data_IF_947239547572
#
_entry.id   IF_947239547572
#
_cell.length_a   1.000
_cell.length_b   1.000
_cell.length_c   1.000
_cell.angle_alpha   90.00
_cell.angle_beta   90.00
_cell.angle_gamma   90.00
#
_symmetry.space_group_name_H-M   'P 1'
#
loop_
_entity.id
_entity.type
_entity.pdbx_description
1 polymer ?
#
# COMPACT_ATOMS: atom_id res chain seq x y z
N UNK A 1 27.00 28.95 -9.18
CA UNK A 1 26.36 29.71 -8.35
C UNK A 1 25.92 28.20 -7.37
N UNK A 2 26.09 27.73 -6.32
CA UNK A 2 26.03 26.92 -5.39
C UNK A 2 24.56 27.02 -5.21
N UNK A 3 23.03 26.10 -5.75
CA UNK A 3 21.97 26.43 -5.18
C UNK A 3 21.41 26.16 -3.99
N UNK A 4 21.47 27.32 -3.20
CA UNK A 4 21.75 27.51 -1.94
C UNK A 4 19.87 27.61 -1.45
N UNK A 5 18.89 27.25 -2.52
CA UNK A 5 17.68 26.65 -2.33
C UNK A 5 17.65 25.26 -2.20
N UNK A 6 18.67 24.52 -3.22
CA UNK A 6 18.33 23.26 -3.25
C UNK A 6 19.28 22.65 -1.84
N UNK A 7 20.36 23.30 -1.67
CA UNK A 7 21.06 22.97 -0.26
C UNK A 7 19.95 22.81 1.16
N UNK A 8 19.55 23.99 1.14
CA UNK A 8 18.41 24.39 2.14
C UNK A 8 17.31 23.70 2.23
N UNK A 9 17.09 23.09 1.41
CA UNK A 9 15.33 21.97 0.95
C UNK A 9 16.06 21.11 1.26
N UNK A 10 17.25 20.52 0.78
CA UNK A 10 17.85 19.62 0.96
C UNK A 10 18.28 18.95 2.47
N UNK A 11 18.51 20.13 3.77
CA UNK A 11 18.75 20.10 5.16
C UNK A 11 17.36 19.66 5.64
N UNK A 12 16.20 20.60 5.11
CA UNK A 12 14.80 20.75 5.60
C UNK A 12 14.18 18.80 5.37
N UNK A 13 14.82 18.34 3.93
CA UNK A 13 14.00 17.17 3.96
C UNK A 13 14.84 15.78 4.68
N UNK A 14 15.74 16.38 5.25
CA UNK A 14 16.58 15.61 6.27
C UNK A 14 15.74 16.05 7.67
N UNK A 15 15.52 16.55 7.94
CA UNK A 15 14.75 16.96 9.44
C UNK A 15 15.96 17.79 9.80
N UNK A 16 16.44 18.44 9.32
CA UNK A 16 17.42 19.67 9.81
C UNK A 16 16.86 21.06 9.53
N UNK A 17 17.37 21.95 9.81
CA UNK A 17 16.99 23.61 10.28
C UNK A 17 17.80 23.51 8.71
N UNK A 18 16.59 24.30 8.02
CA UNK A 18 18.08 24.72 6.30
C UNK A 18 19.01 26.12 6.37
N UNK A 19 19.23 26.35 7.92
CA UNK A 19 19.92 28.00 8.32
C UNK A 19 21.38 27.24 9.42
N UNK A 20 20.69 26.66 10.29
CA UNK A 20 21.80 26.29 11.47
C UNK A 20 22.26 24.49 11.18
N UNK A 21 21.45 24.34 10.53
CA UNK A 21 21.56 22.37 10.20
C UNK A 21 21.27 21.93 11.63
N UNK A 22 20.67 22.27 12.97
CA UNK A 22 20.21 21.60 13.65
C UNK A 22 19.16 20.38 13.16
N UNK A 23 19.35 19.23 14.09
CA UNK A 23 18.31 18.89 13.75
C UNK A 23 17.17 19.43 14.72
N UNK A 24 15.67 19.20 13.72
CA UNK A 24 14.61 19.64 14.50
C UNK A 24 13.66 18.86 14.16
N UNK A 25 12.43 18.37 15.14
CA UNK A 25 11.51 18.11 15.84
C UNK A 25 10.56 18.00 13.97
N UNK A 26 10.36 16.85 14.02
CA UNK A 26 9.44 17.27 12.06
C UNK A 26 8.62 16.93 12.26
N UNK A 27 7.42 17.57 13.61
CA UNK A 27 6.26 18.51 13.51
C UNK A 27 6.47 19.47 12.98
N UNK A 28 7.47 20.45 13.60
CA UNK A 28 7.58 22.14 13.22
C UNK A 28 8.19 22.13 12.07
N UNK A 29 8.83 20.60 11.23
CA UNK A 29 9.09 21.01 9.68
C UNK A 29 7.75 21.20 9.14
N UNK A 30 7.17 20.28 9.08
CA UNK A 30 5.71 20.13 8.43
C UNK A 30 4.91 21.30 8.79
N UNK A 31 4.29 21.59 9.86
CA UNK A 31 3.95 23.06 9.92
C UNK A 31 4.50 24.26 10.05
N UNK A 32 5.61 24.25 9.12
CA UNK A 32 6.47 25.78 8.68
C UNK A 32 6.71 26.62 10.15
N UNK A 33 6.82 25.86 11.06
CA UNK A 33 7.03 26.79 12.44
C UNK A 33 8.45 27.14 12.50
N UNK A 34 9.09 27.79 13.63
CA UNK A 34 10.08 28.24 13.61
C UNK A 34 10.81 27.21 14.21
N UNK A 35 12.39 27.37 13.54
CA UNK A 35 13.52 26.70 14.46
C UNK A 35 13.40 27.28 15.99
N UNK A 36 13.54 26.02 16.59
CA UNK A 36 13.61 25.81 18.39
C UNK A 36 14.99 26.56 18.52
N UNK A 37 16.14 26.50 18.10
CA UNK A 37 17.48 26.99 17.83
C UNK A 37 18.11 28.19 17.51
N UNK A 38 17.41 28.47 16.72
CA UNK A 38 18.30 30.09 15.42
C UNK A 38 16.64 30.98 15.38
N UNK A 39 15.34 30.57 15.39
CA UNK A 39 14.37 31.27 15.34
C UNK A 39 14.19 30.89 13.87
N UNK A 40 14.48 30.72 13.01
CA UNK A 40 14.14 30.83 11.33
C UNK A 40 13.21 30.08 10.78
N UNK A 41 12.58 30.56 10.07
CA UNK A 41 11.26 30.05 9.53
C UNK A 41 12.17 28.61 8.93
N UNK A 42 10.88 27.29 9.48
CA UNK A 42 11.16 26.28 8.50
C UNK A 42 10.54 26.03 7.37
N UNK A 43 9.82 27.06 6.62
CA UNK A 43 9.10 27.38 5.37
C UNK A 43 10.16 27.24 4.66
N UNK A 44 9.84 26.25 3.25
CA UNK A 44 10.26 25.73 2.11
C UNK A 44 10.59 27.31 1.01
N UNK A 45 12.13 27.51 0.88
CA UNK A 45 12.00 28.66 -0.01
C UNK A 45 11.39 28.33 -1.98
N UNK A 46 9.96 28.11 -1.96
CA UNK A 46 9.30 27.93 -2.81
C UNK A 46 7.61 28.08 -2.42
N UNK A 47 6.90 27.72 -3.42
CA UNK A 47 5.60 27.73 -4.02
C UNK A 47 5.38 26.17 -3.69
N UNK A 48 6.12 25.26 -3.73
CA UNK A 48 5.88 23.73 -3.26
C UNK A 48 5.87 23.06 -1.91
N UNK A 49 4.17 22.99 -0.91
CA UNK A 49 4.51 22.43 0.15
C UNK A 49 5.24 20.96 0.28
N UNK A 50 6.29 20.91 1.70
CA UNK A 50 7.07 19.69 1.80
C UNK A 50 6.87 18.47 2.02
N UNK A 51 5.30 18.07 1.19
CA UNK A 51 4.80 16.89 0.89
C UNK A 51 5.03 17.00 -0.34
N UNK A 52 5.18 17.60 -1.16
CA UNK A 52 5.14 17.56 -2.47
C UNK A 52 6.41 17.28 -2.93
N UNK A 53 7.25 17.94 -2.56
CA UNK A 53 8.92 17.49 -2.67
C UNK A 53 9.09 16.37 -1.80
N UNK A 54 8.44 15.47 -0.93
CA UNK A 54 9.02 14.59 -0.35
C UNK A 54 8.30 13.27 -1.49
N UNK A 55 7.43 13.27 -2.16
CA UNK A 55 6.80 12.91 -3.40
C UNK A 55 7.74 12.84 -4.81
N UNK A 56 8.36 13.84 -4.78
CA UNK A 56 9.29 14.33 -5.63
C UNK A 56 10.38 13.23 -5.95
N UNK A 57 11.40 13.41 -4.74
CA UNK A 57 12.10 12.02 -4.32
C UNK A 57 11.99 10.65 -3.90
N UNK A 58 10.58 10.53 -4.27
CA UNK A 58 10.12 9.31 -4.16
C UNK A 58 9.80 8.32 -5.53
N UNK A 59 9.78 9.39 -6.90
CA UNK A 59 8.97 8.99 -7.95
C UNK A 59 10.28 8.00 -8.78
N UNK A 60 11.85 8.25 -8.21
CA UNK A 60 12.23 7.01 -8.98
C UNK A 60 12.18 5.55 -8.50
N UNK A 61 12.02 5.70 -6.76
CA UNK A 61 11.84 4.25 -6.53
C UNK A 61 10.23 3.62 -6.42
N UNK A 62 9.32 4.44 -7.17
CA UNK A 62 7.96 4.04 -7.33
C UNK A 62 8.58 3.27 -9.28
N UNK A 63 8.98 4.08 -9.84
CA UNK A 63 9.92 3.41 -11.28
C UNK A 63 10.42 1.91 -11.12
N UNK A 64 11.19 2.46 -10.32
CA UNK A 64 12.43 1.07 -9.65
C UNK A 64 11.30 0.03 -9.29
N UNK A 65 10.38 0.31 -8.41
CA UNK A 65 9.56 -0.55 -7.97
C UNK A 65 8.63 -1.58 -8.90
N UNK A 66 7.67 -0.20 -9.30
CA UNK A 66 6.88 -1.24 -11.18
C UNK A 66 7.96 -1.37 -11.74
N UNK A 67 8.72 -1.12 -12.23
CA UNK A 67 9.87 -2.05 -13.27
C UNK A 67 9.96 -3.32 -12.85
N UNK A 68 10.55 -3.50 -11.33
CA UNK A 68 11.01 -5.08 -11.22
C UNK A 68 9.29 -5.83 -11.13
N UNK A 69 8.20 -5.28 -10.66
CA UNK A 69 6.96 -6.21 -10.55
C UNK A 69 6.59 -6.69 -12.30
N UNK A 70 6.86 -5.75 -13.28
CA UNK A 70 6.33 -5.95 -14.59
C UNK A 70 7.74 -6.78 -15.11
N UNK A 71 8.94 -6.67 -14.90
CA UNK A 71 9.98 -7.68 -14.55
C UNK A 71 9.18 -8.88 -14.12
N UNK A 72 8.64 -9.22 -13.14
CA UNK A 72 8.29 -10.58 -12.66
C UNK A 72 7.16 -11.08 -13.15
N UNK A 73 6.57 -9.94 -13.48
CA UNK A 73 5.29 -10.38 -14.49
C UNK A 73 5.80 -11.20 -16.03
N UNK A 74 6.64 -10.57 -16.52
CA UNK A 74 7.17 -11.08 -17.56
C UNK A 74 7.69 -12.99 -17.43
N UNK A 75 8.13 -13.20 -16.14
CA UNK A 75 9.03 -14.07 -15.59
C UNK A 75 7.79 -15.28 -15.25
N UNK A 76 6.43 -14.95 -15.54
CA UNK A 76 5.68 -16.03 -14.63
C UNK A 76 5.49 -16.94 -15.79
N UNK A 77 5.89 -16.85 -17.42
CA UNK A 77 5.81 -17.68 -18.18
C UNK A 77 6.84 -19.23 -17.97
N UNK A 78 7.86 -18.52 -17.04
CA UNK A 78 9.03 -19.75 -17.15
C UNK A 78 8.94 -20.25 -15.82
N UNK A 79 8.99 -19.75 -14.37
CA UNK A 79 8.72 -20.78 -13.14
C UNK A 79 7.74 -19.80 -12.39
N UNK A 80 6.82 -20.41 -11.96
CA UNK A 80 6.26 -20.26 -11.42
C UNK A 80 5.81 -19.69 -9.93
N UNK A 81 7.00 -20.43 -9.19
CA UNK A 81 7.64 -20.43 -7.80
C UNK A 81 8.47 -19.03 -8.03
N UNK A 82 9.11 -18.91 -8.87
CA UNK A 82 10.30 -17.27 -9.18
C UNK A 82 9.01 -16.58 -9.14
N UNK A 83 8.12 -16.54 -9.66
CA UNK A 83 7.33 -15.11 -9.60
C UNK A 83 6.69 -14.73 -8.25
N UNK A 84 6.08 -15.78 -7.42
CA UNK A 84 5.53 -15.35 -5.76
C UNK A 84 6.78 -14.92 -5.56
N UNK A 85 7.97 -15.29 -5.42
CA UNK A 85 8.95 -14.70 -4.66
C UNK A 85 9.17 -13.57 -5.12
N UNK A 86 9.85 -13.16 -6.52
CA UNK A 86 9.67 -11.88 -7.01
C UNK A 86 8.64 -10.97 -6.29
N UNK A 87 7.62 -11.51 -6.49
CA UNK A 87 6.51 -10.37 -6.05
C UNK A 87 6.57 -9.95 -4.94
N UNK A 88 6.33 -11.21 -3.75
CA UNK A 88 6.45 -10.76 -2.02
C UNK A 88 8.02 -9.71 -2.10
N UNK A 89 9.00 -10.14 -2.59
CA UNK A 89 10.29 -9.41 -2.67
C UNK A 89 9.90 -7.73 -2.62
N UNK A 90 9.25 -7.86 -4.34
CA UNK A 90 8.89 -6.09 -4.84
C UNK A 90 8.08 -6.10 -4.13
N UNK A 91 6.41 -6.20 -3.33
CA UNK A 91 6.34 -5.64 -2.40
C UNK A 91 6.71 -4.81 -1.13
N UNK A 92 7.27 -6.12 -1.13
CA UNK A 92 8.46 -5.55 0.91
C UNK A 92 9.37 -4.88 0.42
N UNK A 93 9.87 -4.41 -0.77
CA UNK A 93 10.95 -3.07 -1.09
C UNK A 93 10.00 -1.91 -1.19
N UNK A 94 9.00 -1.95 -1.82
CA UNK A 94 7.71 -0.95 -2.26
C UNK A 94 7.06 -0.83 -0.70
N UNK A 95 7.16 -1.02 0.21
CA UNK A 95 6.37 -1.08 1.47
C UNK A 95 7.59 -0.53 2.10
N UNK A 96 8.72 -1.23 2.42
CA UNK A 96 10.07 -0.51 2.98
C UNK A 96 10.53 1.12 2.93
N UNK A 97 10.47 1.15 1.37
CA UNK A 97 10.67 2.25 0.65
C UNK A 97 10.21 3.27 1.17
N UNK A 98 8.46 2.93 -0.01
CA UNK A 98 7.75 4.24 0.03
C UNK A 98 6.64 4.12 1.23
N UNK A 99 6.46 3.23 2.20
CA UNK A 99 4.91 3.41 3.31
C UNK A 99 5.73 3.28 4.13
N UNK A 100 7.23 2.90 4.36
CA UNK A 100 7.80 3.26 6.32
C UNK A 100 7.96 3.90 6.33
N UNK A 101 9.24 4.91 5.64
CA UNK A 101 9.19 6.26 5.35
C UNK A 101 8.69 7.08 5.75
N UNK A 102 7.53 7.74 5.11
CA UNK A 102 6.68 8.97 5.31
C UNK A 102 6.04 8.70 6.98
N UNK A 103 5.80 7.14 6.96
CA UNK A 103 4.92 6.82 8.58
C UNK A 103 5.95 7.81 9.70
N UNK A 104 7.23 7.72 9.55
CA UNK A 104 7.84 8.47 10.36
C UNK A 104 7.82 9.64 10.81
N UNK A 105 7.13 10.57 9.72
CA UNK A 105 6.60 12.00 10.21
C UNK A 105 5.48 12.35 10.45
N UNK A 106 4.47 11.35 11.11
CA UNK A 106 3.20 11.02 11.28
C UNK A 106 3.11 10.93 12.66
N UNK A 107 2.22 11.65 13.67
CA UNK A 107 2.36 11.79 15.11
C UNK A 107 1.68 10.08 15.69
N UNK A 108 2.29 9.79 16.13
CA UNK A 108 2.34 8.28 17.41
C UNK A 108 0.82 8.35 17.02
N UNK A 109 -0.30 8.37 17.16
CA UNK A 109 -1.71 7.81 16.84
C UNK A 109 -2.39 8.02 15.60
N UNK A 110 -1.38 8.84 14.81
CA UNK A 110 -1.91 8.93 12.75
C UNK A 110 -0.90 7.75 12.67
N UNK A 111 0.20 7.98 12.95
CA UNK A 111 0.96 6.51 12.47
C UNK A 111 -0.12 5.43 12.33
N UNK A 112 -0.19 4.79 13.82
CA UNK A 112 -1.25 3.55 14.17
C UNK A 112 -2.24 3.19 13.23
N UNK A 113 -2.98 4.68 13.12
CA UNK A 113 -4.39 4.53 11.94
C UNK A 113 -3.71 4.12 10.15
N UNK A 114 -2.78 4.94 10.32
CA UNK A 114 -2.20 4.42 9.05
C UNK A 114 -1.79 3.39 8.73
N UNK A 115 -0.97 3.13 9.99
CA UNK A 115 -0.63 1.31 9.61
C UNK A 115 -1.36 0.17 9.46
N UNK A 116 -2.51 0.30 10.25
CA UNK A 116 -3.57 -0.51 10.47
C UNK A 116 -4.36 -0.15 9.02
N UNK A 117 -4.67 1.17 8.73
CA UNK A 117 -5.31 1.26 6.96
C UNK A 117 -4.79 0.21 5.89
N UNK A 118 -3.01 1.27 6.36
CA UNK A 118 -2.61 0.07 4.51
C UNK A 118 -2.34 -1.36 4.97
N UNK A 119 -2.40 -1.99 6.43
CA UNK A 119 -2.25 -3.41 6.04
C UNK A 119 -4.06 -4.08 6.37
N UNK A 120 -4.73 -3.12 6.51
CA UNK A 120 -6.17 -4.16 6.07
C UNK A 120 -6.42 -3.67 4.41
N UNK A 121 -5.82 -2.48 3.44
CA UNK A 121 -5.82 -2.43 2.12
C UNK A 121 -5.21 -3.80 1.90
N UNK A 122 -4.22 -4.09 2.35
CA UNK A 122 -3.21 -5.25 1.65
C UNK A 122 -4.06 -6.25 2.49
N UNK A 123 -4.91 -6.87 3.20
CA UNK A 123 -5.45 -7.75 3.25
C UNK A 123 -6.41 -7.90 2.51
N UNK A 124 -7.11 -6.84 1.91
CA UNK A 124 -8.47 -6.94 0.94
C UNK A 124 -7.89 -6.93 -0.25
N UNK A 125 -7.13 -6.34 -0.49
CA UNK A 125 -6.47 -6.62 -2.28
C UNK A 125 -5.85 -8.17 -2.26
N UNK A 126 -5.76 -8.44 -0.76
CA UNK A 126 -5.06 -10.05 -0.98
C UNK A 126 -6.52 -10.85 -1.00
N UNK A 127 -7.48 -10.69 -0.03
CA UNK A 127 -8.93 -11.79 -0.58
C UNK A 127 -9.52 -11.36 -1.82
N UNK A 128 -9.79 -10.12 -2.51
CA UNK A 128 -9.94 -10.03 -3.80
C UNK A 128 -9.01 -10.86 -4.51
N UNK A 129 -7.41 -10.32 -4.86
CA UNK A 129 -6.62 -11.62 -5.44
C UNK A 129 -7.24 -12.98 -5.76
N UNK A 130 -7.51 -13.67 -4.69
CA UNK A 130 -7.80 -15.11 -4.28
C UNK A 130 -9.68 -15.21 -5.12
N UNK A 131 -10.41 -14.39 -5.01
CA UNK A 131 -11.63 -14.36 -5.39
C UNK A 131 -11.39 -14.36 -6.61
N UNK A 132 -10.63 -13.74 -7.75
CA UNK A 132 -10.33 -13.35 -9.11
C UNK A 132 -9.64 -14.92 -9.46
N UNK A 133 -8.42 -15.70 -8.51
CA UNK A 133 -7.67 -16.57 -8.92
C UNK A 133 -8.78 -17.72 -9.14
N UNK A 134 -9.98 -17.49 -8.06
CA UNK A 134 -10.64 -18.82 -8.41
C UNK A 134 -11.75 -18.68 -9.62
N UNK A 135 -11.99 -17.33 -9.52
CA UNK A 135 -12.76 -17.20 -11.39
C UNK A 135 -12.45 -17.31 -11.79
N UNK A 136 -10.65 -17.19 -11.51
CA UNK A 136 -10.00 -17.55 -13.24
C UNK A 136 -9.21 -18.42 -13.57
N UNK A 137 -8.86 -19.48 -12.75
CA UNK A 137 -8.74 -20.75 -12.93
C UNK A 137 -9.66 -21.93 -13.63
N UNK A 138 -10.81 -21.60 -14.01
CA UNK A 138 -11.62 -22.36 -14.91
C UNK A 138 -11.25 -22.10 -16.50
N UNK A 139 -10.10 -21.13 -16.66
CA UNK A 139 -10.03 -20.42 -18.36
C UNK A 139 -9.01 -21.01 -18.56
N UNK A 140 -8.71 -22.05 -19.08
CA UNK A 140 -6.99 -22.54 -19.83
C UNK A 140 -6.23 -21.98 -20.39
N UNK A 141 -6.74 -20.88 -21.13
CA UNK A 141 -6.23 -20.19 -22.18
C UNK A 141 -5.64 -19.02 -21.64
N UNK A 142 -6.52 -18.02 -21.25
CA UNK A 142 -6.58 -16.67 -20.96
C UNK A 142 -5.62 -16.49 -19.39
N UNK A 143 -5.34 -17.60 -18.65
CA UNK A 143 -4.57 -17.27 -17.25
C UNK A 143 -3.89 -16.64 -17.06
N UNK A 144 -2.34 -17.26 -17.83
CA UNK A 144 -1.33 -16.34 -17.33
C UNK A 144 -1.05 -15.09 -17.61
N UNK A 145 -1.24 -14.58 -18.75
CA UNK A 145 -1.62 -12.81 -19.40
C UNK A 145 -2.22 -12.04 -18.46
N UNK A 146 -3.58 -12.72 -18.22
CA UNK A 146 -4.39 -11.91 -16.91
C UNK A 146 -4.22 -11.99 -15.82
N UNK A 147 -3.49 -13.53 -15.26
CA UNK A 147 -3.43 -13.03 -13.79
C UNK A 147 -2.06 -12.44 -13.82
N UNK A 148 -1.13 -12.10 -14.62
CA UNK A 148 0.22 -11.44 -14.28
C UNK A 148 -0.30 -9.94 -14.43
N UNK A 149 -1.24 -9.63 -15.02
CA UNK A 149 -2.01 -8.11 -14.98
C UNK A 149 -2.34 -7.92 -14.10
N UNK A 150 -3.14 -8.49 -13.63
CA UNK A 150 -3.79 -8.78 -12.01
C UNK A 150 -2.74 -8.34 -11.07
N UNK A 151 -2.11 -9.30 -11.16
CA UNK A 151 -1.00 -9.12 -9.93
C UNK A 151 0.04 -7.97 -9.55
N UNK A 152 0.15 -7.45 -11.14
CA UNK A 152 0.42 -6.03 -11.22
C UNK A 152 -0.41 -4.99 -10.77
N UNK A 153 -1.42 -4.81 -11.08
CA UNK A 153 -2.49 -4.22 -10.82
C UNK A 153 -2.93 -4.00 -9.84
N UNK A 154 -3.12 -5.55 -8.47
CA UNK A 154 -2.85 -4.95 -7.35
C UNK A 154 -2.11 -4.84 -6.84
N UNK A 155 -0.72 -4.82 -7.23
CA UNK A 155 0.64 -4.52 -6.09
C UNK A 155 0.64 -2.94 -6.30
N UNK A 156 0.29 -2.53 -7.76
CA UNK A 156 0.10 -0.68 -7.70
C UNK A 156 -0.70 -0.29 -7.19
N UNK A 157 -2.21 -0.90 -7.36
CA UNK A 157 -3.07 -0.22 -6.45
C UNK A 157 -3.00 -0.34 -4.62
N UNK A 158 -2.08 -1.46 -4.38
CA UNK A 158 -1.39 -1.41 -2.99
C UNK A 158 -0.91 -0.16 -2.17
N UNK A 159 0.07 -0.03 -3.08
CA UNK A 159 0.80 1.02 -3.06
C UNK A 159 0.57 2.72 -3.29
N UNK A 160 -0.55 3.05 -4.21
CA UNK A 160 -1.12 3.67 -4.53
C UNK A 160 -1.91 4.76 -3.59
N UNK A 161 -2.73 3.24 -3.07
CA UNK A 161 -3.60 3.55 -1.89
C UNK A 161 -2.97 3.89 -0.51
N UNK A 162 -2.05 3.24 -0.14
CA UNK A 162 -1.15 3.22 1.33
C UNK A 162 -0.45 4.86 0.66
N UNK A 163 -0.08 5.32 -0.29
CA UNK A 163 0.36 6.42 -0.37
C UNK A 163 -0.30 7.62 0.15
N UNK A 164 -1.96 7.20 -1.14
CA UNK A 164 -3.29 8.32 -0.92
C UNK A 164 -3.69 8.48 0.74
N UNK A 165 -3.40 7.46 1.54
CA UNK A 165 -3.69 7.37 2.96
C UNK A 165 -2.51 8.33 3.23
N UNK A 166 -1.37 8.07 2.96
CA UNK A 166 -0.35 8.66 3.94
C UNK A 166 -0.70 10.35 4.04
N UNK A 167 -0.64 10.69 2.37
CA UNK A 167 -0.61 12.10 1.59
C UNK A 167 -1.82 12.55 2.43
N UNK A 168 -2.80 11.97 2.71
CA UNK A 168 -4.08 13.01 3.36
C UNK A 168 -3.90 13.06 4.30
N UNK A 169 -3.40 12.24 5.26
CA UNK A 169 -3.03 11.80 6.66
C UNK A 169 -1.68 13.14 6.78
N UNK A 170 -0.83 13.19 6.22
CA UNK A 170 0.16 14.09 6.22
C UNK A 170 -0.28 15.76 5.86
N UNK A 171 -0.97 16.29 5.16
CA UNK A 171 -1.79 17.25 5.04
C UNK A 171 -2.98 17.49 5.88
N UNK A 172 -3.61 16.78 6.73
CA UNK A 172 -4.46 16.85 7.93
C UNK A 172 -3.42 17.04 9.14
N UNK A 173 -2.38 16.68 9.14
CA UNK A 173 -1.17 17.10 10.10
C UNK A 173 -1.36 18.65 10.07
N UNK A 174 -0.10 19.47 8.66
CA UNK A 174 -0.15 20.23 8.10
C UNK A 174 -1.14 21.01 8.45
N UNK A 175 -2.46 20.79 8.27
CA UNK A 175 -3.51 21.67 8.65
C UNK A 175 -4.35 21.88 9.98
N UNK A 176 -3.33 21.40 10.96
CA UNK A 176 -3.66 21.11 12.48
C UNK A 176 -5.13 20.56 12.65
N UNK A 177 -5.32 20.04 12.02
CA UNK A 177 -6.88 19.45 12.20
C UNK A 177 -7.00 18.11 13.87
N UNK A 178 -7.60 18.38 14.66
CA UNK A 178 -7.81 17.45 15.78
C UNK A 178 -8.10 15.87 14.52
N UNK A 179 -7.33 14.81 16.17
CA UNK A 179 -7.99 13.32 15.02
C UNK A 179 -9.34 13.22 15.66
N UNK A 180 -10.15 13.36 14.36
CA UNK A 180 -11.62 13.28 14.57
C UNK A 180 -11.43 12.05 14.24
N UNK A 181 -12.95 11.36 15.16
CA UNK A 181 -13.50 10.29 14.94
C UNK A 181 -13.84 9.39 13.45
N UNK A 182 -14.36 10.30 12.57
CA UNK A 182 -14.39 9.69 11.38
C UNK A 182 -12.83 9.56 10.51
N UNK A 183 -12.02 9.47 11.27
CA UNK A 183 -10.58 9.27 10.95
C UNK A 183 -10.32 7.57 10.98
N UNK A 184 -11.59 7.11 11.84
CA UNK A 184 -11.65 5.53 11.81
C UNK A 184 -12.68 4.78 11.02
N UNK A 185 -13.41 6.06 10.02
CA UNK A 185 -14.37 5.50 9.65
C UNK A 185 -13.32 4.53 8.42
N UNK A 186 -12.42 4.80 7.65
CA UNK A 186 -11.51 4.53 6.57
C UNK A 186 -11.12 2.92 6.79
N UNK A 187 -10.62 2.64 8.20
CA UNK A 187 -10.46 0.87 8.25
C UNK A 187 -11.55 0.24 8.72
N UNK A 188 -12.80 1.36 9.29
CA UNK A 188 -13.89 0.05 9.48
C UNK A 188 -14.50 -0.40 8.37
N UNK A 189 -14.63 0.40 7.60
CA UNK A 189 -15.01 0.18 6.43
C UNK A 189 -14.27 -0.95 5.60
N UNK A 190 -12.88 -1.19 6.01
CA UNK A 190 -12.55 -1.71 5.32
C UNK A 190 -12.62 -3.52 5.82
N UNK A 191 -12.59 -2.79 7.36
CA UNK A 191 -12.84 -4.62 8.15
C UNK A 191 -14.48 -4.58 7.35
N UNK A 192 -15.37 -4.23 7.33
CA UNK A 192 -16.46 -4.53 6.99
C UNK A 192 -16.33 -5.06 5.00
N UNK A 193 -15.69 -4.40 4.91
CA UNK A 193 -15.50 -4.73 3.12
C UNK A 193 -14.70 -6.30 3.37
N UNK A 194 -13.55 -6.68 4.45
CA UNK A 194 -12.89 -7.81 4.03
C UNK A 194 -13.88 -8.88 4.50
N UNK A 195 -14.33 -9.02 5.56
CA UNK A 195 -15.71 -9.54 6.19
C UNK A 195 -16.73 -9.92 4.84
N UNK A 196 -17.21 -9.04 3.73
CA UNK A 196 -17.92 -9.14 3.28
C UNK A 196 -17.55 -10.11 1.64
N UNK A 197 -16.26 -9.56 1.48
CA UNK A 197 -15.02 -10.50 0.77
C UNK A 197 -15.13 -12.10 1.54
N UNK A 198 -14.74 -11.80 2.68
CA UNK A 198 -14.39 -13.53 3.07
C UNK A 198 -15.71 -14.59 3.15
N UNK A 199 -17.09 -13.98 3.81
CA UNK A 199 -18.36 -14.51 3.20
C UNK A 199 -18.25 -14.87 1.52
N UNK A 200 -18.22 -13.75 0.80
CA UNK A 200 -18.00 -13.98 -0.51
C UNK A 200 -17.26 -15.65 -1.21
N UNK A 201 -15.96 -15.47 -0.70
CA UNK A 201 -15.01 -16.43 -0.73
C UNK A 201 -15.57 -17.75 -0.21
N UNK A 202 -15.93 -18.11 1.12
CA UNK A 202 -16.42 -19.19 2.13
C UNK A 202 -17.83 -19.63 0.85
N UNK A 203 -18.79 -18.61 0.11
CA UNK A 203 -19.93 -19.04 -0.58
C UNK A 203 -19.75 -19.84 -1.69
N UNK A 204 -18.70 -18.91 -2.30
CA UNK A 204 -18.01 -19.45 -3.60
C UNK A 204 -17.84 -20.89 -3.50
N UNK A 205 -17.08 -21.00 -2.75
CA UNK A 205 -15.99 -22.36 -2.05
C UNK A 205 -17.26 -23.28 -1.90
N UNK A 206 -18.37 -23.19 -0.94
CA UNK A 206 -19.56 -24.07 -0.52
C UNK A 206 -20.21 -24.16 -1.99
N UNK A 207 -20.54 -23.78 -2.43
CA UNK A 207 -21.15 -23.43 -3.55
C UNK A 207 -20.93 -24.11 -5.04
N UNK A 208 -19.75 -24.18 -5.05
CA UNK A 208 -18.65 -24.95 -6.18
C UNK A 208 -18.38 -26.71 -5.64
N UNK A 209 -18.46 -26.51 -4.00
CA UNK A 209 -18.88 -28.12 -3.30
C UNK A 209 -19.54 -28.85 -3.40
N UNK A 210 -20.77 -27.81 -3.76
CA UNK A 210 -22.24 -28.34 -4.01
C UNK A 210 -22.90 -28.92 -5.13
N UNK A 211 -22.07 -27.90 -5.97
CA UNK A 211 -22.41 -28.45 -7.49
C UNK A 211 -21.69 -29.79 -7.94
N UNK A 212 -20.47 -29.67 -7.40
CA UNK A 212 -19.75 -30.90 -7.73
C UNK A 212 -20.18 -32.22 -6.83
N UNK A 213 -20.82 -31.83 -5.91
CA UNK A 213 -21.72 -33.00 -5.20
C UNK A 213 -22.79 -33.52 -5.68
N UNK A 214 -23.44 -32.62 -6.02
CA UNK A 214 -24.68 -32.80 -7.06
C UNK A 214 -24.29 -33.42 -8.79
N UNK A 215 -22.71 -33.45 -9.05
CA UNK A 215 -22.64 -33.65 -10.20
C UNK A 215 -22.62 -35.25 -10.30
N UNK A 216 -23.15 -35.85 -10.71
CA UNK A 216 -23.11 -37.61 -11.19
C UNK A 216 -21.37 -38.19 -11.66
N UNK A 217 -20.67 -37.83 -11.20
CA UNK A 217 -19.06 -38.45 -11.45
C UNK A 217 -18.85 -38.92 -10.01
N UNK A 218 -18.89 -40.22 -9.92
CA UNK A 218 -18.62 -41.31 -8.77
C UNK A 218 -17.65 -41.04 -8.46
N UNK A 219 -16.80 -41.22 -7.45
CA UNK A 219 -15.61 -40.41 -6.70
C UNK A 219 -15.08 -38.81 -6.26
N UNK A 220 -16.15 -38.00 -7.20
CA UNK A 220 -15.64 -36.27 -6.99
C UNK A 220 -16.63 -36.20 -5.77
N UNK A 221 -18.31 -36.57 -6.12
CA UNK A 221 -19.30 -36.55 -5.61
C UNK A 221 -19.37 -36.61 -4.61
N UNK A 222 -18.67 -38.13 -3.61
CA UNK A 222 -18.33 -38.45 -1.94
C UNK A 222 -17.81 -37.49 -1.96
N UNK A 223 -16.24 -37.39 -2.18
CA UNK A 223 -14.97 -36.45 -1.46
C UNK A 223 -15.88 -35.38 -1.50
N UNK A 224 -16.57 -34.44 -2.15
CA UNK A 224 -17.20 -33.12 -1.99
C UNK A 224 -18.36 -33.14 -0.72
N UNK A 225 -18.88 -34.40 -0.86
CA UNK A 225 -20.17 -34.32 -0.20
C UNK A 225 -20.08 -34.59 1.79
N UNK A 226 -18.57 -35.53 1.82
CA UNK A 226 -17.87 -35.50 3.04
C UNK A 226 -17.05 -34.19 3.72
N UNK A 227 -16.90 -33.15 2.74
CA UNK A 227 -16.17 -31.57 2.99
C UNK A 227 -17.20 -30.93 3.16
N UNK A 228 -18.79 -31.14 3.07
CA UNK A 228 -19.74 -30.64 3.46
C UNK A 228 -20.33 -30.97 4.68
N UNK A 229 -20.23 -31.93 5.25
CA UNK A 229 -20.49 -32.40 6.73
C UNK A 229 -19.82 -32.13 7.54
N UNK A 230 -18.46 -31.44 7.78
CA UNK A 230 -17.78 -31.12 8.92
C UNK A 230 -17.93 -29.51 8.91
#
# INVERSE_FOLDING_TARGET
>A
MLDLKAHHDALLLRGRCGRCAEPVKRYHLLRGLDCTHCGASLATWGTGDLPERLERGRWRWRLVGYGLVGAASFVVGAVPLLQSGLQILALLVLHVTLLRRPLLWLTPARRLTARTTIKLVGAFLGSVSVLVNVAVAPLPIVSSAVLAGVGFAFTAAYVECGLMVIRQRLRWEADHRPMSVVEWGVPALLVGAILLSTLAVVGTVAGSLHLLAAADIPTVSELAARLLEV
#
